data_IF_596654800237
#
_entry.id   IF_596654800237
#
_cell.length_a   1.000
_cell.length_b   1.000
_cell.length_c   1.000
_cell.angle_alpha   90.00
_cell.angle_beta   90.00
_cell.angle_gamma   90.00
#
_symmetry.space_group_name_H-M   'P 1'
#
loop_
_entity.id
_entity.type
_entity.pdbx_description
1 polymer ?
#
# COMPACT_ATOMS: atom_id res chain seq x y z
N UNK A 1 -10.01 -20.90 -1.27
CA UNK A 1 -9.08 -20.94 -1.52
C UNK A 1 -7.82 -20.09 -2.57
N UNK A 2 -8.90 -20.66 -4.08
CA UNK A 2 -8.00 -19.74 -4.99
C UNK A 2 -8.57 -18.26 -4.94
N UNK A 3 -10.20 -17.82 -4.49
CA UNK A 3 -9.99 -16.50 -4.77
C UNK A 3 -9.03 -15.59 -4.01
N UNK A 4 -8.82 -16.04 -2.64
CA UNK A 4 -8.05 -15.39 -1.96
C UNK A 4 -6.18 -15.10 -2.39
N UNK A 5 -5.98 -16.40 -3.00
CA UNK A 5 -4.39 -16.47 -3.91
C UNK A 5 -5.22 -14.91 -4.92
N UNK A 6 -5.49 -14.59 -5.84
CA UNK A 6 -5.81 -14.09 -6.64
C UNK A 6 -6.03 -12.41 -5.64
N UNK A 7 -6.65 -12.33 -4.45
CA UNK A 7 -6.64 -10.86 -4.37
C UNK A 7 -5.28 -10.67 -3.73
N UNK A 8 -4.46 -11.70 -2.75
CA UNK A 8 -3.28 -11.18 -2.68
C UNK A 8 -2.22 -11.15 -4.08
N UNK A 9 -2.32 -11.38 -4.94
CA UNK A 9 -1.54 -11.23 -5.78
C UNK A 9 -2.08 -10.31 -6.49
N UNK A 10 -3.07 -9.42 -6.70
CA UNK A 10 -3.84 -8.30 -7.17
C UNK A 10 -3.09 -7.05 -6.61
N UNK A 11 -3.24 -7.39 -5.18
CA UNK A 11 -2.70 -6.54 -4.15
C UNK A 11 -1.24 -6.06 -4.15
N UNK A 12 -0.42 -7.29 -4.38
CA UNK A 12 1.02 -7.21 -4.41
C UNK A 12 1.40 -6.41 -5.78
N UNK A 13 0.38 -6.99 -6.47
CA UNK A 13 0.97 -5.98 -8.33
C UNK A 13 0.38 -4.82 -8.25
N UNK A 14 -0.08 -4.27 -7.38
CA UNK A 14 -1.02 -2.94 -7.48
C UNK A 14 0.41 -2.15 -6.50
N UNK A 15 0.89 -2.70 -5.00
CA UNK A 15 1.58 -2.10 -4.61
C UNK A 15 3.02 -1.59 -4.97
N UNK A 16 3.32 -2.71 -5.83
CA UNK A 16 4.81 -2.71 -6.49
C UNK A 16 4.06 -1.63 -7.94
N UNK A 17 3.02 -1.61 -8.87
CA UNK A 17 2.82 -0.52 -9.31
C UNK A 17 2.71 0.80 -8.67
N UNK A 18 2.50 0.94 -7.73
CA UNK A 18 2.23 2.33 -6.94
C UNK A 18 4.25 2.90 -6.54
N UNK A 19 4.73 1.71 -6.11
CA UNK A 19 6.45 1.75 -6.25
C UNK A 19 7.01 2.64 -7.49
N UNK A 20 6.50 1.83 -8.52
CA UNK A 20 6.94 1.94 -9.51
C UNK A 20 6.58 3.59 -10.45
N UNK A 21 5.66 4.09 -10.19
CA UNK A 21 5.37 5.42 -10.13
C UNK A 21 5.84 6.29 -9.51
N UNK A 22 6.54 6.33 -7.73
CA UNK A 22 6.64 6.95 -7.07
C UNK A 22 8.29 7.35 -7.64
N UNK A 23 8.52 8.84 -7.61
CA UNK A 23 9.67 9.36 -8.17
C UNK A 23 10.79 9.19 -7.11
N UNK A 24 10.22 8.95 -5.90
CA UNK A 24 11.27 9.31 -4.67
C UNK A 24 11.51 7.57 -4.12
N UNK A 25 11.74 6.69 -5.32
CA UNK A 25 11.51 5.10 -4.74
C UNK A 25 12.65 4.64 -4.17
N UNK A 26 13.94 5.69 -4.92
CA UNK A 26 15.65 5.55 -4.15
C UNK A 26 15.46 5.60 -2.85
N UNK A 27 14.44 6.40 -2.31
CA UNK A 27 14.65 6.55 -0.78
C UNK A 27 14.08 5.90 0.03
N UNK A 28 13.43 5.10 -0.27
CA UNK A 28 12.75 3.68 0.55
C UNK A 28 12.57 2.03 -0.63
N UNK A 29 13.41 1.32 0.49
CA UNK A 29 12.78 -0.40 -0.09
C UNK A 29 11.76 -0.47 -0.96
N UNK A 30 11.47 -1.62 -2.06
CA UNK A 30 10.93 -1.59 -2.98
C UNK A 30 9.60 -2.59 -1.92
N UNK A 31 10.15 -3.14 -0.95
CA UNK A 31 9.50 -4.24 -0.02
C UNK A 31 8.04 -3.40 0.90
N UNK A 32 8.48 -1.91 1.12
CA UNK A 32 7.73 -0.73 2.06
C UNK A 32 6.30 -0.38 1.17
N UNK A 33 5.89 -0.24 0.11
CA UNK A 33 4.58 -0.36 -0.86
C UNK A 33 4.12 -1.73 -0.81
N UNK A 34 4.78 -2.84 -1.41
CA UNK A 34 4.23 -3.70 -1.60
C UNK A 34 3.75 -4.28 -0.26
N UNK A 35 4.47 -4.19 1.02
CA UNK A 35 4.24 -4.53 2.40
C UNK A 35 2.84 -4.08 3.13
N UNK A 36 2.61 -2.62 2.78
CA UNK A 36 1.76 -2.02 3.15
C UNK A 36 0.74 -2.45 2.31
N UNK A 37 0.55 -2.52 1.32
CA UNK A 37 -0.24 -2.82 0.34
C UNK A 37 -1.02 -4.45 0.45
N UNK A 38 -0.53 -5.07 0.84
CA UNK A 38 -0.90 -6.91 1.30
C UNK A 38 -1.04 -6.90 2.89
N UNK A 39 -0.64 -6.08 3.58
CA UNK A 39 -0.93 -6.08 5.44
C UNK A 39 -2.59 -5.43 5.43
N UNK A 40 -2.62 -4.08 4.76
CA UNK A 40 -4.07 -3.31 4.71
C UNK A 40 -4.92 -4.38 4.43
N UNK A 41 -4.38 -4.57 2.85
CA UNK A 41 -5.82 -5.33 2.41
C UNK A 41 -6.13 -6.90 3.28
N UNK A 42 -5.07 -7.51 3.64
CA UNK A 42 -5.37 -9.06 4.67
C UNK A 42 -6.32 -8.41 5.66
N UNK A 43 -5.99 -7.69 6.50
CA UNK A 43 -6.89 -6.51 7.28
C UNK A 43 -8.12 -5.98 7.12
N UNK A 44 -8.03 -5.63 5.85
CA UNK A 44 -9.68 -5.11 5.23
C UNK A 44 -10.53 -6.11 5.25
N UNK A 45 -9.73 -7.44 4.50
CA UNK A 45 -10.59 -8.25 3.84
C UNK A 45 -11.21 -9.31 5.40
N UNK A 46 -10.19 -9.27 6.21
CA UNK A 46 -10.80 -9.92 7.34
C UNK A 46 -12.01 -9.54 8.31
N UNK A 47 -11.55 -7.87 8.35
CA UNK A 47 -12.69 -7.01 8.77
C UNK A 47 -14.26 -7.20 7.95
N UNK A 48 -13.81 -7.83 7.03
CA UNK A 48 -15.25 -7.76 6.07
C UNK A 48 -15.68 -9.02 6.08
N UNK A 49 -14.83 -10.08 6.09
CA UNK A 49 -15.67 -11.72 6.29
C UNK A 49 -16.36 -11.33 7.62
N UNK A 50 -15.51 -10.66 8.77
CA UNK A 50 -16.51 -11.02 10.00
C UNK A 50 -17.62 -9.93 10.07
N UNK A 51 -17.65 -9.50 9.20
CA UNK A 51 -18.53 -8.30 8.79
C UNK A 51 -20.38 -9.30 8.09
N UNK A 52 -19.50 -10.44 7.70
CA UNK A 52 -20.16 -11.50 6.94
C UNK A 52 -21.09 -10.84 5.48
N UNK A 53 -20.15 -9.94 5.31
CA UNK A 53 -20.42 -9.84 3.69
C UNK A 53 -20.08 -10.24 2.60
N UNK A 54 -19.55 -11.35 3.38
CA UNK A 54 -18.87 -13.19 2.03
C UNK A 54 -20.32 -13.63 2.02
N UNK A 55 -21.37 -12.99 3.05
CA UNK A 55 -22.43 -14.68 2.76
C UNK A 55 -23.70 -13.83 2.51
N UNK A 56 -23.96 -12.62 2.29
CA UNK A 56 -24.98 -11.70 1.97
C UNK A 56 -25.01 -11.59 0.35
N UNK A 57 -26.32 -12.11 0.10
CA UNK A 57 -27.08 -11.29 -1.53
C UNK A 57 -26.47 -10.22 -1.97
N UNK A 58 -25.76 -9.71 -3.18
CA UNK A 58 -25.39 -8.42 -3.50
C UNK A 58 -24.00 -7.29 -2.86
N UNK A 59 -23.65 -7.90 -1.79
CA UNK A 59 -22.76 -7.10 -1.13
C UNK A 59 -20.97 -8.41 -1.09
N UNK A 60 -21.48 -9.66 -1.84
CA UNK A 60 -20.33 -10.56 -1.75
C UNK A 60 -19.38 -9.88 -2.02
N UNK A 61 -19.31 -9.25 -3.55
CA UNK A 61 -18.10 -8.58 -4.17
C UNK A 61 -17.31 -7.68 -3.16
N UNK A 62 -17.72 -6.89 -1.88
CA UNK A 62 -17.06 -5.92 -1.13
C UNK A 62 -15.72 -6.93 -0.39
N UNK A 63 -15.85 -7.77 -0.19
CA UNK A 63 -14.62 -8.31 0.43
C UNK A 63 -13.58 -8.54 -0.58
N UNK A 64 -13.46 -8.46 -2.01
CA UNK A 64 -12.70 -8.86 -2.79
C UNK A 64 -12.18 -7.57 -3.57
N UNK A 65 -12.90 -6.34 -3.65
CA UNK A 65 -12.51 -4.98 -4.57
C UNK A 65 -12.01 -4.24 -3.48
N UNK A 66 -13.11 -4.08 -2.50
CA UNK A 66 -12.37 -3.08 -1.60
C UNK A 66 -11.06 -3.08 -0.63
N UNK A 67 -10.79 -4.26 -0.25
CA UNK A 67 -9.29 -4.21 0.24
C UNK A 67 -8.05 -3.88 -0.63
N UNK A 68 -8.35 -4.48 -2.50
CA UNK A 68 -7.51 -4.57 -3.07
C UNK A 68 -7.46 -2.75 -2.90
N UNK A 69 -8.02 -1.62 -3.77
CA UNK A 69 -8.42 -0.45 -2.97
C UNK A 69 -7.82 0.53 -1.90
N UNK A 70 -8.53 -0.62 -0.60
CA UNK A 70 -7.71 -0.33 0.44
C UNK A 70 -5.87 -0.15 0.55
N UNK A 71 -5.56 -1.42 -0.06
CA UNK A 71 -4.45 -1.36 0.08
C UNK A 71 -3.88 -0.90 -0.93
N UNK A 72 -4.02 -0.29 -2.13
CA UNK A 72 -3.36 -0.02 -3.08
C UNK A 72 -3.49 2.12 -2.53
N UNK A 73 -4.44 2.64 -1.77
CA UNK A 73 -4.70 3.75 -1.25
C UNK A 73 -3.67 4.10 -0.22
N UNK A 74 -3.59 2.80 0.53
CA UNK A 74 -2.56 2.80 2.20
C UNK A 74 -1.03 3.13 1.64
N UNK A 75 -1.00 2.50 0.25
CA UNK A 75 0.36 2.08 -0.38
C UNK A 75 1.04 3.55 -0.95
N UNK A 76 -0.11 3.87 -1.89
CA UNK A 76 0.36 5.73 -2.29
C UNK A 76 0.65 6.81 -1.01
N UNK A 77 -0.84 6.47 -0.07
CA UNK A 77 -0.05 7.50 1.01
C UNK A 77 0.99 7.34 1.92
N UNK A 78 1.11 6.43 2.01
CA UNK A 78 2.69 5.84 2.53
C UNK A 78 3.81 5.93 1.30
N UNK A 79 4.25 5.74 0.45
CA UNK A 79 4.88 6.16 -0.53
C UNK A 79 5.32 7.73 -0.62
N UNK A 80 3.98 8.76 -0.55
CA UNK A 80 4.03 9.66 -0.70
C UNK A 80 4.72 10.34 0.93
N UNK A 81 4.36 10.20 1.36
CA UNK A 81 4.18 10.51 3.05
C UNK A 81 6.04 10.88 3.40
N UNK A 82 6.23 9.39 3.16
CA UNK A 82 7.43 9.22 3.53
C UNK A 82 8.70 9.75 2.29
N UNK A 83 8.21 9.83 1.16
CA UNK A 83 9.27 9.97 -0.05
C UNK A 83 9.32 11.46 0.55
N UNK A 84 8.65 12.45 0.68
CA UNK A 84 8.56 13.94 1.08
C UNK A 84 9.12 13.93 2.63
N UNK A 85 9.07 13.41 3.16
CA UNK A 85 9.37 13.82 4.58
C UNK A 85 11.39 13.11 4.36
N UNK A 86 11.28 12.12 4.34
CA UNK A 86 12.94 11.86 3.70
C UNK A 86 13.49 12.76 2.86
N UNK A 87 13.10 13.27 2.23
CA UNK A 87 13.76 14.47 1.04
C UNK A 87 13.95 15.77 1.95
N UNK A 88 13.29 16.13 2.52
CA UNK A 88 13.60 17.38 3.28
C UNK A 88 14.75 16.94 4.55
N UNK A 89 14.27 15.73 4.99
CA UNK A 89 15.93 15.69 6.17
C UNK A 89 17.16 15.71 5.24
N UNK A 90 17.16 14.94 3.69
CA UNK A 90 18.25 14.65 3.34
C UNK A 90 18.12 16.27 2.29
N UNK A 91 17.84 17.02 2.26
CA UNK A 91 18.18 18.67 2.25
C UNK A 91 18.28 19.51 2.59
N UNK A 92 17.64 18.99 4.11
CA UNK A 92 18.39 19.89 5.64
C UNK A 92 19.90 19.25 5.86
N UNK A 93 20.04 18.34 5.96
CA UNK A 93 21.36 17.99 6.25
C UNK A 93 22.33 18.58 4.95
N UNK A 94 22.04 18.41 3.97
CA UNK A 94 23.23 18.75 2.75
C UNK A 94 23.27 20.27 3.09
N UNK A 95 22.48 20.64 3.07
CA UNK A 95 22.36 22.69 3.29
C UNK A 95 23.13 22.71 4.82
N UNK A 96 23.30 22.10 5.71
CA UNK A 96 23.78 21.84 7.14
C UNK A 96 25.62 21.83 6.73
N UNK A 97 25.54 20.55 6.20
CA UNK A 97 27.12 20.27 5.52
C UNK A 97 27.84 21.34 4.23
N UNK A 98 26.90 21.71 3.61
CA UNK A 98 27.65 22.73 2.92
C UNK A 98 27.71 24.50 3.43
N UNK A 99 27.32 24.32 4.39
CA UNK A 99 27.13 25.90 5.22
C UNK A 99 27.81 25.68 6.09
N UNK A 100 29.41 24.72 5.69
CA UNK A 100 30.12 24.81 6.80
C UNK A 100 31.31 25.15 5.96
#
# INVERSE_FOLDING_TARGET
>A
MLSLVIVALATVASGFIVWGNDKHRGTYGIALPAGVSVAVAMLSWMVFIQLGFGYQPGVTWIPWVLPVILGTVASAVVAFFLGRHRTRHDTAQLTAALRL
#
